data_IF_391467780662
#
_entry.id   IF_391467780662
#
_cell.length_a   1.000
_cell.length_b   1.000
_cell.length_c   1.000
_cell.angle_alpha   90.00
_cell.angle_beta   90.00
_cell.angle_gamma   90.00
#
_symmetry.space_group_name_H-M   'P 1'
#
loop_
_entity.id
_entity.type
_entity.pdbx_description
1 polymer ?
#
# COMPACT_ATOMS: atom_id res chain seq x y z
N UNK A 1 14.19 -7.64 -7.65
CA UNK A 1 14.03 -6.94 -6.80
C UNK A 1 15.42 -6.69 -6.16
N UNK A 2 16.22 -5.55 -5.95
CA UNK A 2 17.23 -5.74 -5.32
C UNK A 2 17.08 -5.41 -3.62
N UNK A 3 17.45 -5.94 -2.74
CA UNK A 3 17.37 -6.06 -1.02
C UNK A 3 17.14 -4.76 -0.70
N UNK A 4 17.58 -3.86 -1.63
CA UNK A 4 17.38 -2.66 -1.11
C UNK A 4 15.89 -2.14 -1.30
N UNK A 5 15.95 -2.44 -2.52
CA UNK A 5 14.22 -2.31 -2.90
C UNK A 5 13.21 -2.71 -2.18
N UNK A 6 13.23 -4.07 -1.36
CA UNK A 6 12.35 -4.51 -0.44
C UNK A 6 12.57 -4.05 0.96
N UNK A 7 13.71 -3.54 1.38
CA UNK A 7 13.39 -2.74 2.54
C UNK A 7 13.00 -1.51 2.43
N UNK A 8 12.94 -0.58 1.56
CA UNK A 8 11.98 0.66 0.94
C UNK A 8 10.83 0.27 0.89
N UNK A 9 10.67 -0.39 0.76
CA UNK A 9 8.51 -0.86 0.70
C UNK A 9 8.35 -1.20 2.05
N UNK A 10 9.67 -2.38 2.86
CA UNK A 10 8.99 -2.40 4.32
C UNK A 10 8.89 -1.02 5.14
N UNK A 11 9.54 -0.04 4.86
CA UNK A 11 9.92 1.14 5.26
C UNK A 11 8.84 1.95 5.08
N UNK A 12 8.05 2.21 3.99
CA UNK A 12 6.85 2.45 3.57
C UNK A 12 5.73 2.27 3.83
N UNK A 13 6.00 0.36 4.16
CA UNK A 13 4.31 -0.10 4.47
C UNK A 13 4.16 0.36 6.05
N UNK A 14 5.15 0.57 7.02
CA UNK A 14 5.61 0.56 8.42
C UNK A 14 5.43 2.11 8.71
N UNK A 15 5.36 3.57 7.68
CA UNK A 15 5.26 4.37 7.99
C UNK A 15 3.46 4.66 7.63
N UNK A 16 3.43 4.06 6.27
CA UNK A 16 1.27 4.18 6.18
C UNK A 16 0.95 3.74 7.02
N UNK A 17 1.32 2.29 7.78
CA UNK A 17 0.32 1.84 8.84
C UNK A 17 0.49 2.92 10.06
N UNK A 18 1.35 3.41 10.54
CA UNK A 18 1.66 4.17 11.71
C UNK A 18 0.66 5.91 11.22
N UNK A 19 0.88 5.97 10.24
CA UNK A 19 -0.09 7.48 9.47
C UNK A 19 -1.23 7.17 9.78
N UNK A 20 -1.99 5.97 9.33
CA UNK A 20 -3.25 5.55 9.29
C UNK A 20 -3.86 5.58 11.10
N UNK A 21 -3.43 4.92 12.24
CA UNK A 21 -3.55 4.48 12.89
C UNK A 21 -3.31 6.06 13.86
N UNK A 22 -2.01 7.16 13.44
CA UNK A 22 -2.14 8.09 14.54
C UNK A 22 -3.74 9.52 14.15
N UNK A 23 -4.55 8.89 12.59
CA UNK A 23 -5.71 9.43 12.12
C UNK A 23 -6.92 8.52 12.32
N UNK A 24 -6.63 7.44 12.92
CA UNK A 24 -7.87 7.00 13.93
C UNK A 24 -8.24 5.22 13.19
N UNK A 25 -7.31 5.21 12.02
CA UNK A 25 -7.80 3.95 11.15
C UNK A 25 -6.54 2.90 11.10
N UNK A 26 -8.09 1.92 11.61
CA UNK A 26 -6.74 0.36 11.91
C UNK A 26 -6.59 -0.16 10.47
N UNK A 27 -5.57 -0.17 9.47
CA UNK A 27 -5.39 -0.68 8.56
C UNK A 27 -3.79 -2.12 8.46
N UNK A 28 -4.75 -3.23 7.81
CA UNK A 28 -3.38 -4.17 7.87
C UNK A 28 -1.95 -3.55 7.19
N UNK A 29 -1.03 -4.72 7.25
CA UNK A 29 -0.02 -4.38 6.26
C UNK A 29 0.15 -5.02 4.82
N UNK A 30 -1.13 -6.25 4.93
CA UNK A 30 -1.31 -6.18 3.68
C UNK A 30 -2.23 -5.84 2.75
N UNK A 31 -2.77 -5.18 3.42
CA UNK A 31 -3.93 -3.85 2.45
C UNK A 31 -2.90 -2.69 2.36
N UNK A 32 -2.13 -2.18 3.22
CA UNK A 32 -0.70 -0.81 2.68
C UNK A 32 -0.01 -1.71 1.75
N UNK A 33 0.35 -3.33 1.93
CA UNK A 33 1.45 -3.64 0.68
C UNK A 33 0.49 -3.56 -0.71
N UNK A 34 -0.72 -3.87 -0.85
CA UNK A 34 -1.71 -4.11 -1.99
C UNK A 34 -1.76 -2.92 -2.34
N UNK A 35 -2.11 -1.67 -1.31
CA UNK A 35 -2.22 -0.19 -1.83
C UNK A 35 -0.92 0.24 -2.34
N UNK A 36 0.11 0.00 -1.75
CA UNK A 36 1.94 0.33 -2.38
C UNK A 36 1.40 -0.21 -3.96
N UNK A 37 1.53 -1.27 -3.82
CA UNK A 37 1.20 -1.84 -5.56
C UNK A 37 0.52 -1.25 -6.53
N UNK A 38 -0.56 -1.24 -5.85
CA UNK A 38 -1.83 -0.14 -6.87
C UNK A 38 -1.02 1.63 -7.12
N UNK A 39 -0.75 1.85 -6.57
CA UNK A 39 -0.07 3.20 -6.57
C UNK A 39 0.86 3.02 -7.39
N UNK A 40 2.26 2.17 -7.08
CA UNK A 40 3.45 2.00 -7.83
C UNK A 40 2.75 1.41 -9.64
N UNK A 41 1.90 0.96 -9.67
CA UNK A 41 1.37 0.76 -11.32
C UNK A 41 0.21 0.93 -12.10
N UNK A 42 0.09 2.24 -11.17
CA UNK A 42 -0.88 3.48 -11.92
C UNK A 42 -0.39 3.64 -12.57
N UNK A 43 -0.69 4.18 -13.77
CA UNK A 43 0.87 5.22 -14.71
C UNK A 43 0.04 6.19 -14.86
N UNK A 44 -0.69 6.68 -14.46
CA UNK A 44 -1.20 8.66 -14.24
C UNK A 44 0.10 8.84 -12.77
N UNK A 45 -0.10 8.06 -11.89
CA UNK A 45 1.26 8.37 -11.12
C UNK A 45 2.83 8.56 -11.21
N UNK A 46 2.77 8.22 -12.89
CA UNK A 46 4.13 8.33 -13.66
C UNK A 46 5.49 7.64 -13.19
N UNK A 47 5.65 6.50 -11.98
CA UNK A 47 6.49 5.90 -11.37
C UNK A 47 6.71 4.96 -12.53
N UNK A 48 8.65 4.79 -12.30
CA UNK A 48 9.44 3.99 -13.33
C UNK A 48 9.30 2.58 -12.40
N UNK A 49 8.49 1.74 -12.71
CA UNK A 49 8.21 0.23 -11.98
C UNK A 49 9.61 -0.42 -12.02
N UNK A 50 10.20 -0.83 -13.29
CA UNK A 50 11.90 -0.88 -13.51
C UNK A 50 13.09 -0.47 -12.70
N UNK A 51 12.58 0.93 -12.35
CA UNK A 51 13.46 1.80 -11.92
C UNK A 51 14.57 1.36 -10.59
N UNK A 52 15.02 2.32 -9.92
CA UNK A 52 15.44 2.47 -8.62
C UNK A 52 14.44 3.59 -7.78
N UNK A 53 13.76 3.45 -7.04
CA UNK A 53 13.04 4.37 -6.35
C UNK A 53 13.85 5.32 -5.83
N UNK A 54 13.25 6.39 -6.24
CA UNK A 54 14.26 7.84 -5.52
C UNK A 54 13.35 7.96 -4.16
N UNK A 55 14.56 9.02 -3.12
CA UNK A 55 13.76 9.30 -1.93
C UNK A 55 12.35 10.19 -2.10
N UNK A 56 12.12 11.17 -3.34
CA UNK A 56 11.00 11.75 -3.54
C UNK A 56 9.74 11.03 -3.94
N UNK A 57 10.60 9.66 -5.15
CA UNK A 57 9.15 8.80 -5.45
C UNK A 57 8.21 7.82 -4.03
N UNK A 58 9.68 7.46 -2.70
CA UNK A 58 9.25 7.16 -1.82
C UNK A 58 7.88 7.95 -0.83
N UNK A 59 8.24 9.35 -0.51
CA UNK A 59 7.31 10.04 0.15
C UNK A 59 6.17 10.67 -1.03
N UNK A 60 6.28 10.54 -1.71
CA UNK A 60 4.83 10.73 -3.28
C UNK A 60 4.12 9.03 -3.07
N UNK A 61 4.73 8.20 -2.57
CA UNK A 61 3.90 6.42 -2.65
C UNK A 61 3.45 7.19 -1.04
N UNK A 62 4.20 7.57 -0.25
CA UNK A 62 3.70 7.33 1.40
C UNK A 62 1.81 8.36 0.90
N UNK A 63 2.64 9.51 0.79
CA UNK A 63 0.98 10.16 0.47
C UNK A 63 -0.06 9.82 -0.10
N UNK A 64 0.16 9.00 -1.41
CA UNK A 64 -0.68 8.76 -2.05
C UNK A 64 -1.44 7.46 -1.97
N UNK A 65 -0.60 6.73 -1.08
CA UNK A 65 -1.31 5.37 -0.40
C UNK A 65 -2.16 5.75 1.07
N UNK A 66 -1.74 6.95 1.85
CA UNK A 66 -2.45 7.94 2.94
C UNK A 66 -3.59 8.53 2.26
N UNK A 67 -3.57 9.08 1.12
CA UNK A 67 -5.01 9.77 0.92
C UNK A 67 -5.60 8.48 0.37
N UNK A 68 -5.41 7.44 -0.11
CA UNK A 68 -6.45 6.64 -0.56
C UNK A 68 -7.00 5.70 0.48
N UNK A 69 -6.42 5.48 1.40
CA UNK A 69 -6.81 4.68 2.45
C UNK A 69 -7.86 5.21 3.59
N UNK A 70 -7.69 7.07 3.33
CA UNK A 70 -7.97 7.53 4.62
C UNK A 70 -9.77 8.13 3.74
N UNK A 71 -9.26 8.23 2.39
CA UNK A 71 -10.72 8.16 1.61
C UNK A 71 -12.02 7.76 2.20
N UNK A 72 -12.44 8.82 2.76
CA UNK A 72 -14.12 8.60 2.93
C UNK A 72 -14.82 8.42 1.59
N UNK A 73 -16.27 7.02 2.25
CA UNK A 73 -16.95 6.47 1.02
C UNK A 73 -16.60 6.15 -0.03
N UNK A 74 -15.45 5.52 -0.49
CA UNK A 74 -15.00 4.89 -1.46
C UNK A 74 -15.46 3.36 -1.72
N UNK A 75 -16.73 3.17 -2.38
CA UNK A 75 -16.52 1.55 -2.58
C UNK A 75 -15.45 0.87 -3.24
N UNK A 76 -14.58 1.28 -3.91
CA UNK A 76 -13.54 0.83 -4.46
C UNK A 76 -12.56 -0.06 -3.12
N UNK A 77 -12.29 1.18 -2.42
CA UNK A 77 -11.47 0.60 -1.02
C UNK A 77 -12.30 0.04 -0.44
N UNK A 78 -13.39 0.23 -0.26
CA UNK A 78 -14.11 -0.89 0.87
C UNK A 78 -14.26 -2.40 -0.24
N UNK A 79 -14.16 -1.97 -1.22
CA UNK A 79 -14.07 -3.91 -2.59
C UNK A 79 -12.46 -4.49 -2.27
N UNK A 80 -11.61 -3.68 -2.38
CA UNK A 80 -10.50 -4.05 -1.62
C UNK A 80 -10.40 -4.50 -0.20
N UNK A 81 -10.63 -3.95 0.66
CA UNK A 81 -11.02 -4.39 1.98
C UNK A 81 -11.23 -5.33 2.03
N UNK A 82 -12.75 -5.78 1.66
CA UNK A 82 -13.57 -7.06 1.27
C UNK A 82 -12.92 -8.45 0.50
N UNK A 83 -11.84 -7.88 -0.37
CA UNK A 83 -10.41 -8.87 -0.89
C UNK A 83 -9.81 -9.31 -0.21
N UNK A 84 -9.35 -8.37 0.70
CA UNK A 84 -7.96 -8.50 1.61
C UNK A 84 -8.66 -9.11 2.76
N UNK A 85 -9.61 -8.91 3.00
CA UNK A 85 -10.04 -9.87 4.28
C UNK A 85 -10.35 -11.20 4.09
N UNK A 86 -11.09 -11.59 2.33
CA UNK A 86 -11.42 -12.86 2.41
C UNK A 86 -10.17 -13.50 1.88
N UNK A 87 -8.99 -12.93 1.58
CA UNK A 87 -7.73 -13.54 1.20
C UNK A 87 -7.11 -13.97 2.46
N UNK A 88 -6.64 -13.01 3.52
CA UNK A 88 -6.39 -13.62 4.78
C UNK A 88 -7.20 -14.74 5.19
N UNK A 89 -8.46 -15.11 5.06
CA UNK A 89 -9.32 -15.58 6.56
C UNK A 89 -10.14 -17.02 5.83
N UNK A 90 -10.22 -17.05 4.35
CA UNK A 90 -10.63 -17.95 3.58
C UNK A 90 -10.12 -18.38 2.37
N UNK A 91 -9.01 -17.83 2.14
CA UNK A 91 -8.45 -18.31 1.20
C UNK A 91 -7.25 -19.45 2.16
N UNK A 92 -6.95 -20.83 2.06
CA UNK A 92 -6.25 -21.51 2.30
C UNK A 92 -4.80 -21.52 1.63
N UNK A 93 -4.18 -21.43 2.69
CA UNK A 93 -2.44 -21.32 2.27
C UNK A 93 -1.92 -22.64 1.64
N UNK A 94 -2.56 -23.35 0.70
CA UNK A 94 -1.94 -24.72 0.11
C UNK A 94 -1.01 -23.52 -1.07
N UNK A 95 0.44 -23.67 -0.49
CA UNK A 95 1.40 -24.03 -1.36
C UNK A 95 1.49 -25.25 -1.37
#
# INVERSE_FOLDING_TARGET
MSRAQAENVMNIIREVVQECTMQGQSVSDTLVAFMVKAVVLDPRNGFNVDGTLTKQDVKKIEELCLDKLMEKCSPSLDTIKMQVYFDMNYTSRRK
#
